data_IF_536806755777
#
_entry.id   IF_536806755777
#
_cell.length_a   1.000
_cell.length_b   1.000
_cell.length_c   1.000
_cell.angle_alpha   90.00
_cell.angle_beta   90.00
_cell.angle_gamma   90.00
#
_symmetry.space_group_name_H-M   'P 1'
#
loop_
_entity.id
_entity.type
_entity.pdbx_description
1 polymer ?
#
# COMPACT_ATOMS: atom_id res chain seq x y z
N UNK A 1 32.61 -26.75 31.72
CA UNK A 1 33.13 -24.93 31.26
C UNK A 1 33.26 -25.50 29.48
N UNK A 2 32.44 -25.10 28.86
CA UNK A 2 32.88 -24.98 27.21
C UNK A 2 31.69 -24.73 26.62
N UNK A 3 31.40 -23.81 25.91
CA UNK A 3 30.58 -23.14 24.82
C UNK A 3 29.20 -23.54 24.92
N UNK A 4 27.87 -22.77 25.50
CA UNK A 4 26.75 -22.44 25.00
C UNK A 4 26.61 -21.22 23.96
N UNK A 5 27.68 -20.99 23.02
CA UNK A 5 27.70 -19.82 22.20
C UNK A 5 27.97 -19.82 21.39
N UNK A 6 26.47 -20.42 20.72
CA UNK A 6 25.92 -20.13 18.81
C UNK A 6 24.86 -20.86 19.13
N UNK A 7 23.61 -20.70 19.77
CA UNK A 7 22.09 -20.10 19.88
C UNK A 7 21.71 -18.76 19.29
N UNK A 8 22.64 -17.67 19.18
CA UNK A 8 22.47 -16.50 19.30
C UNK A 8 21.81 -16.00 17.88
N UNK A 9 22.39 -16.97 16.49
CA UNK A 9 22.28 -16.46 15.33
C UNK A 9 20.92 -16.44 15.10
N UNK A 10 19.96 -15.18 15.68
CA UNK A 10 19.28 -14.77 14.95
C UNK A 10 18.10 -15.00 13.94
N UNK A 11 17.35 -16.00 14.87
CA UNK A 11 15.97 -16.44 14.36
C UNK A 11 15.05 -15.68 14.35
N UNK A 12 14.75 -14.74 13.35
CA UNK A 12 13.59 -14.06 13.32
C UNK A 12 12.57 -14.64 13.54
N UNK A 13 11.60 -14.12 14.66
CA UNK A 13 10.61 -14.58 15.38
C UNK A 13 9.79 -15.23 14.30
N UNK A 14 8.92 -16.38 14.29
CA UNK A 14 8.02 -16.44 13.46
C UNK A 14 6.33 -15.65 13.07
N UNK A 15 6.49 -15.07 14.19
CA UNK A 15 5.62 -13.47 14.44
C UNK A 15 6.38 -12.48 13.34
N UNK A 16 7.64 -12.17 13.44
CA UNK A 16 8.34 -11.07 13.21
C UNK A 16 8.12 -11.70 11.24
N UNK A 17 8.51 -12.87 11.05
CA UNK A 17 8.24 -13.39 9.58
C UNK A 17 6.92 -13.07 8.91
N UNK A 18 6.05 -13.46 9.69
CA UNK A 18 4.66 -13.45 9.84
C UNK A 18 3.98 -12.24 9.21
N UNK A 19 4.97 -11.43 9.99
CA UNK A 19 4.20 -9.68 9.95
C UNK A 19 4.67 -9.23 8.66
N UNK A 20 5.81 -9.59 8.01
CA UNK A 20 6.20 -9.29 7.36
C UNK A 20 5.75 -9.60 5.71
N UNK A 21 5.61 -11.17 5.74
CA UNK A 21 4.96 -11.49 4.47
C UNK A 21 3.59 -11.29 4.53
N UNK A 22 2.78 -10.79 5.68
CA UNK A 22 1.53 -10.22 5.33
C UNK A 22 1.16 -9.44 4.98
N UNK A 23 2.46 -8.01 5.22
CA UNK A 23 2.52 -6.66 4.88
C UNK A 23 2.73 -6.62 3.34
N UNK A 24 3.58 -7.34 3.08
CA UNK A 24 3.81 -7.65 1.56
C UNK A 24 2.72 -8.16 0.42
N UNK A 25 1.97 -9.55 1.17
CA UNK A 25 1.25 -9.11 0.57
C UNK A 25 -0.41 -8.40 0.75
N UNK A 26 -0.15 -7.79 1.66
CA UNK A 26 -1.31 -6.44 0.85
C UNK A 26 -0.56 -5.54 0.37
N UNK A 27 1.07 -5.31 0.43
CA UNK A 27 1.18 -4.03 -0.41
C UNK A 27 1.42 -4.47 -1.86
N UNK A 28 1.53 -5.70 -2.17
CA UNK A 28 1.45 -6.43 -3.68
C UNK A 28 -0.50 -6.40 -4.30
N UNK A 29 -1.01 -6.91 -3.37
CA UNK A 29 -2.79 -6.62 -3.67
C UNK A 29 -3.02 -5.81 -4.04
N UNK A 30 -2.88 -4.60 -3.53
CA UNK A 30 -3.08 -3.18 -3.30
C UNK A 30 -2.62 -2.31 -4.45
N UNK A 31 -1.16 -3.28 -4.66
CA UNK A 31 -0.54 -1.89 -5.91
C UNK A 31 -1.13 -2.72 -6.89
N UNK A 32 -1.10 -4.15 -7.50
CA UNK A 32 -1.35 -4.67 -8.24
C UNK A 32 -2.29 -4.20 -9.53
N UNK A 33 -3.50 -3.24 -8.83
CA UNK A 33 -4.47 -2.67 -10.01
C UNK A 33 -3.97 -1.59 -10.36
N UNK A 34 -3.03 -0.71 -9.53
CA UNK A 34 -2.26 0.72 -10.19
C UNK A 34 -2.35 0.90 -11.77
N UNK A 35 -1.66 0.15 -12.18
CA UNK A 35 -1.69 0.20 -13.86
C UNK A 35 -2.87 0.29 -14.60
N UNK A 36 -3.76 -0.27 -14.02
CA UNK A 36 -5.37 -0.63 -14.65
C UNK A 36 -6.17 0.50 -14.69
N UNK A 37 -5.70 0.65 -13.21
CA UNK A 37 -6.32 2.30 -13.05
C UNK A 37 -6.57 3.26 -13.40
N UNK A 38 -4.60 3.64 -13.59
CA UNK A 38 -4.27 4.76 -14.71
C UNK A 38 -4.61 4.91 -15.71
N UNK A 39 -5.02 3.07 -16.64
CA UNK A 39 -5.09 3.25 -17.95
C UNK A 39 -6.61 3.96 -17.98
N UNK A 40 -8.03 3.25 -17.13
CA UNK A 40 -9.02 3.42 -16.98
C UNK A 40 -9.13 4.67 -17.04
N UNK A 41 -8.55 5.26 -16.02
CA UNK A 41 -9.01 6.96 -15.59
C UNK A 41 -8.78 7.54 -17.20
N UNK A 42 -7.33 7.37 -17.59
CA UNK A 42 -7.30 7.99 -18.50
C UNK A 42 -8.21 7.96 -19.73
N UNK A 43 -8.32 6.40 -19.96
CA UNK A 43 -9.53 6.67 -20.92
C UNK A 43 -11.01 7.18 -20.65
N UNK A 44 -11.30 7.28 -19.48
CA UNK A 44 -12.68 7.89 -19.01
C UNK A 44 -12.58 9.79 -18.98
N UNK A 45 -10.95 9.97 -18.97
CA UNK A 45 -10.80 11.51 -19.39
C UNK A 45 -11.09 11.58 -20.82
N UNK A 46 -9.77 11.24 -21.42
CA UNK A 46 -10.54 11.66 -22.83
C UNK A 46 -11.48 11.17 -23.45
N UNK A 47 -12.10 10.64 -22.72
CA UNK A 47 -13.84 10.44 -23.02
C UNK A 47 -14.72 11.74 -22.81
N UNK A 48 -13.87 13.09 -22.16
CA UNK A 48 -14.69 13.90 -21.72
C UNK A 48 -15.44 13.61 -20.03
N UNK A 49 -15.51 12.19 -19.95
CA UNK A 49 -15.78 11.93 -18.36
C UNK A 49 -14.94 12.69 -16.92
N UNK A 50 -14.45 13.54 -17.10
CA UNK A 50 -13.47 14.19 -16.22
C UNK A 50 -14.28 13.68 -15.11
N UNK A 51 -15.54 14.04 -14.39
CA UNK A 51 -16.04 13.73 -13.11
C UNK A 51 -15.70 11.94 -12.85
N UNK A 52 -15.96 11.08 -13.71
CA UNK A 52 -15.74 9.65 -12.89
C UNK A 52 -14.30 9.45 -13.19
N UNK A 53 -13.11 9.76 -13.81
CA UNK A 53 -11.95 9.93 -13.74
C UNK A 53 -11.52 10.40 -12.49
N UNK A 54 -12.44 11.35 -11.83
CA UNK A 54 -12.05 11.80 -10.63
C UNK A 54 -12.47 11.15 -9.16
N UNK A 55 -13.86 10.29 -9.70
CA UNK A 55 -14.11 9.83 -8.84
C UNK A 55 -13.15 8.37 -8.41
N UNK A 56 -12.58 7.33 -9.86
CA UNK A 56 -11.78 6.71 -9.76
C UNK A 56 -10.43 7.09 -9.18
N UNK A 57 -9.73 8.13 -9.43
CA UNK A 57 -8.60 9.03 -7.92
C UNK A 57 -8.93 8.75 -6.77
N UNK A 58 -10.17 8.97 -6.66
CA UNK A 58 -10.40 9.12 -5.33
C UNK A 58 -10.42 7.30 -4.94
N UNK A 59 -11.15 7.08 -5.34
CA UNK A 59 -11.23 5.05 -5.13
C UNK A 59 -9.84 4.69 -4.71
N UNK A 60 -8.34 5.14 -5.58
CA UNK A 60 -7.25 4.65 -5.83
C UNK A 60 -6.72 5.16 -4.65
N UNK A 61 -6.96 6.70 -4.23
CA UNK A 61 -6.27 6.89 -3.03
C UNK A 61 -6.69 6.34 -1.62
N UNK A 62 -7.94 6.10 -1.95
CA UNK A 62 -8.26 5.11 -0.53
C UNK A 62 -7.80 4.16 -0.65
N UNK A 63 -7.84 3.29 -1.62
CA UNK A 63 -7.46 1.80 -1.94
C UNK A 63 -5.48 1.77 -0.70
N UNK A 64 -4.96 3.04 -1.39
CA UNK A 64 -3.62 3.35 -0.58
C UNK A 64 -3.16 3.54 0.58
N UNK A 65 -4.30 4.20 0.90
CA UNK A 65 -4.32 4.53 2.25
C UNK A 65 -4.79 3.46 3.28
N UNK A 66 -6.06 2.90 2.94
CA UNK A 66 -6.53 1.79 3.87
C UNK A 66 -5.06 0.64 3.56
N UNK A 67 -4.15 0.46 3.29
CA UNK A 67 -3.15 -0.40 2.25
C UNK A 67 -2.50 0.12 3.57
N UNK A 68 -1.67 0.98 3.62
CA UNK A 68 -0.99 1.75 4.62
C UNK A 68 -1.38 1.47 5.94
N UNK A 69 -2.52 1.76 6.03
CA UNK A 69 -3.26 1.59 7.69
C UNK A 69 -3.51 0.06 7.87
N UNK A 70 -3.58 -1.01 7.19
CA UNK A 70 -3.39 -2.11 7.49
C UNK A 70 -1.85 -2.97 7.49
N UNK A 71 -1.32 -2.10 6.60
CA UNK A 71 0.43 -2.78 7.04
C UNK A 71 0.55 -2.29 8.82
N UNK A 72 0.05 -0.94 8.82
CA UNK A 72 0.56 -0.34 10.16
C UNK A 72 -0.01 -1.10 11.52
N UNK A 73 -1.51 -1.68 11.35
CA UNK A 73 -2.16 -2.82 11.61
C UNK A 73 -1.54 -4.07 12.62
N UNK A 74 -0.41 -4.50 11.66
CA UNK A 74 -0.17 -5.71 11.51
C UNK A 74 1.21 -5.40 12.03
N UNK A 75 1.82 -4.28 11.95
CA UNK A 75 3.11 -4.02 12.72
C UNK A 75 2.60 -3.44 14.42
N UNK A 76 1.49 -3.61 15.16
CA UNK A 76 0.53 -3.32 16.03
C UNK A 76 1.37 -1.44 16.48
N UNK A 77 1.37 -0.74 15.44
CA UNK A 77 1.22 0.50 15.33
C UNK A 77 0.04 1.35 15.06
N UNK A 78 -0.06 2.48 15.41
CA UNK A 78 -1.74 2.91 15.73
C UNK A 78 -1.59 3.08 13.80
N UNK A 79 -2.86 2.81 13.92
CA UNK A 79 -3.43 3.12 12.09
C UNK A 79 -3.46 4.48 11.56
N UNK A 80 -4.08 5.59 12.71
CA UNK A 80 -4.46 6.66 12.35
C UNK A 80 -2.68 7.74 12.74
N UNK A 81 -1.80 7.49 11.53
CA UNK A 81 -0.68 8.04 11.58
C UNK A 81 -0.80 9.12 10.46
N UNK A 82 -0.67 10.16 10.45
CA UNK A 82 -0.17 11.21 9.29
C UNK A 82 0.39 10.89 7.85
N UNK A 83 1.32 9.68 8.05
CA UNK A 83 1.87 8.88 6.79
C UNK A 83 0.93 7.97 6.71
N UNK A 84 -0.09 7.68 6.28
CA UNK A 84 -0.57 6.59 6.00
C UNK A 84 -1.08 7.50 4.67
N UNK A 85 -1.10 9.06 4.61
CA UNK A 85 -1.81 9.34 3.21
C UNK A 85 -0.35 9.27 2.21
N UNK A 86 0.50 8.90 2.60
CA UNK A 86 1.92 8.40 1.20
C UNK A 86 1.08 7.32 0.27
N UNK A 87 -0.12 6.94 1.01
CA UNK A 87 -0.98 5.94 0.61
C UNK A 87 -1.53 5.95 -1.02
N UNK A 88 -1.97 7.52 -0.79
CA UNK A 88 -2.66 8.06 -1.83
C UNK A 88 -1.52 8.70 -3.46
N UNK A 89 0.03 8.72 -2.81
CA UNK A 89 0.62 9.02 -3.89
C UNK A 89 0.49 8.67 -5.34
N UNK A 90 0.11 7.27 -5.51
CA UNK A 90 -0.04 7.27 -6.90
C UNK A 90 -1.56 8.07 -7.28
N UNK A 91 -2.44 7.53 -6.35
CA UNK A 91 -3.52 8.92 -6.82
C UNK A 91 -3.08 10.29 -7.32
N UNK A 92 -2.32 10.63 -6.71
CA UNK A 92 -1.75 12.26 -6.67
C UNK A 92 -1.29 12.36 -8.29
N UNK A 93 -0.38 11.45 -8.31
CA UNK A 93 0.52 11.38 -9.48
C UNK A 93 -0.20 10.92 -10.95
N UNK A 94 -1.14 10.16 -10.37
CA UNK A 94 -2.28 9.88 -12.15
C UNK A 94 -2.99 11.42 -11.93
N UNK A 95 -3.65 11.61 -11.45
CA UNK A 95 -4.37 13.01 -11.35
C UNK A 95 -3.35 14.44 -11.77
N UNK A 96 -2.08 14.32 -11.57
CA UNK A 96 -1.44 15.50 -12.29
C UNK A 96 -0.87 15.28 -13.41
N UNK A 97 -0.78 14.31 -13.96
CA UNK A 97 -0.48 13.54 -15.08
C UNK A 97 -1.41 13.81 -16.48
N UNK A 98 -2.81 13.14 -15.87
CA UNK A 98 -4.07 12.53 -16.61
C UNK A 98 -4.80 13.61 -16.83
N UNK A 99 -5.41 14.39 -15.46
CA UNK A 99 -6.37 15.39 -15.18
C UNK A 99 -6.01 16.61 -15.65
#
# INVERSE_FOLDING_TARGET
MLMSRTRVRRELTTEQVQRWVVSFLILAVSSFPIGALIAVIRSIVDDGRRSDGTILLVVMAIIGIVALGAIRLVHRRPAFAPWILLGAIPAVVAGLLIL
#
